data_IF_985700161370
#
_entry.id   IF_985700161370
#
_cell.length_a   1.000
_cell.length_b   1.000
_cell.length_c   1.000
_cell.angle_alpha   90.00
_cell.angle_beta   90.00
_cell.angle_gamma   90.00
#
_symmetry.space_group_name_H-M   'P 1'
#
loop_
_entity.id
_entity.type
_entity.pdbx_description
1 polymer ?
#
# COMPACT_ATOMS: atom_id res chain seq x y z
N UNK A 1 -39.28 -56.61 -43.02
CA UNK A 1 -38.12 -57.07 -42.04
C UNK A 1 -37.50 -54.95 -42.04
N UNK A 2 -37.98 -54.14 -41.48
CA UNK A 2 -37.11 -53.01 -41.50
C UNK A 2 -35.69 -52.74 -40.64
N UNK A 3 -34.80 -53.37 -40.20
CA UNK A 3 -33.73 -53.08 -39.22
C UNK A 3 -32.94 -51.79 -38.84
N UNK A 4 -33.99 -50.81 -37.49
CA UNK A 4 -33.29 -49.77 -37.89
C UNK A 4 -31.87 -49.44 -37.16
N UNK A 5 -31.29 -49.10 -37.46
CA UNK A 5 -29.61 -48.95 -36.71
C UNK A 5 -29.68 -47.41 -35.79
N UNK A 6 -29.16 -47.53 -34.40
CA UNK A 6 -29.46 -46.39 -33.76
C UNK A 6 -28.23 -45.95 -33.79
N UNK A 7 -27.96 -44.81 -33.97
CA UNK A 7 -26.57 -43.98 -34.20
C UNK A 7 -26.52 -42.93 -32.63
N UNK A 8 -25.57 -43.61 -31.87
CA UNK A 8 -25.32 -43.14 -30.54
C UNK A 8 -24.14 -41.95 -31.03
N UNK A 9 -24.53 -40.66 -31.02
CA UNK A 9 -24.11 -39.13 -31.30
C UNK A 9 -23.22 -39.40 -29.77
N UNK A 10 -21.94 -39.54 -29.57
CA UNK A 10 -20.85 -38.98 -28.27
C UNK A 10 -20.93 -37.45 -28.56
N UNK A 11 -21.41 -37.38 -27.64
CA UNK A 11 -21.09 -35.71 -27.47
C UNK A 11 -19.77 -35.48 -26.35
N UNK A 12 -18.51 -35.22 -26.89
CA UNK A 12 -17.75 -35.48 -26.42
C UNK A 12 -17.38 -33.18 -25.63
N UNK A 13 -17.61 -33.25 -24.24
CA UNK A 13 -17.98 -32.02 -23.69
C UNK A 13 -16.39 -31.67 -23.54
N UNK A 14 -15.86 -31.16 -24.06
CA UNK A 14 -14.41 -30.45 -23.62
C UNK A 14 -14.40 -29.33 -22.64
N UNK A 15 -14.16 -29.67 -21.37
CA UNK A 15 -13.82 -28.83 -20.04
C UNK A 15 -12.60 -27.75 -20.14
N UNK A 16 -13.05 -26.70 -21.01
CA UNK A 16 -12.01 -25.89 -20.88
C UNK A 16 -11.41 -25.58 -18.93
N UNK A 17 -10.46 -26.15 -18.59
CA UNK A 17 -9.71 -25.76 -17.69
C UNK A 17 -8.76 -24.64 -17.35
N UNK A 18 -9.48 -23.47 -17.18
CA UNK A 18 -8.79 -22.44 -16.99
C UNK A 18 -7.53 -22.66 -15.66
N UNK A 19 -6.91 -22.82 -16.16
CA UNK A 19 -5.21 -22.67 -15.56
C UNK A 19 -5.35 -21.81 -14.93
N UNK A 20 -5.44 -21.34 -13.49
CA UNK A 20 -5.29 -20.26 -12.99
C UNK A 20 -3.38 -20.09 -12.57
N UNK A 21 -2.38 -19.87 -13.50
CA UNK A 21 -1.49 -19.57 -13.33
C UNK A 21 -0.71 -18.42 -12.56
N UNK A 22 -0.52 -19.74 -11.18
CA UNK A 22 -0.06 -18.44 -10.36
C UNK A 22 1.33 -17.74 -10.95
N UNK A 23 1.17 -16.32 -11.05
CA UNK A 23 2.42 -15.81 -11.43
C UNK A 23 3.73 -15.48 -10.84
N UNK A 24 4.47 -16.46 -11.49
CA UNK A 24 5.68 -16.75 -10.85
C UNK A 24 6.63 -15.77 -10.32
N UNK A 25 6.24 -14.54 -10.66
CA UNK A 25 7.69 -13.61 -10.98
C UNK A 25 6.98 -12.01 -10.54
N UNK A 26 7.88 -11.37 -10.28
CA UNK A 26 7.24 -9.47 -10.58
C UNK A 26 6.88 -9.30 -12.14
N UNK A 27 5.77 -8.65 -12.38
CA UNK A 27 5.02 -8.19 -13.28
C UNK A 27 6.46 -7.16 -13.77
N UNK A 28 6.42 -7.42 -15.41
CA UNK A 28 6.93 -6.21 -16.30
C UNK A 28 7.06 -4.86 -15.81
N UNK A 29 5.46 -4.71 -15.56
CA UNK A 29 5.19 -3.14 -15.18
C UNK A 29 5.30 -2.84 -13.83
N UNK A 30 6.40 -3.50 -12.93
CA UNK A 30 6.80 -3.14 -12.23
C UNK A 30 8.23 -2.78 -11.96
N UNK A 31 8.47 -1.77 -10.85
CA UNK A 31 9.68 -1.66 -10.96
C UNK A 31 10.07 -1.36 -9.17
N UNK A 32 11.49 -1.74 -9.15
CA UNK A 32 11.69 -1.45 -7.37
C UNK A 32 12.15 -0.03 -7.19
N UNK A 33 11.51 0.71 -6.78
CA UNK A 33 11.64 2.27 -6.41
C UNK A 33 12.97 2.65 -6.34
N UNK A 34 13.89 1.97 -5.26
CA UNK A 34 15.44 2.22 -4.73
C UNK A 34 16.23 2.26 -6.39
N UNK A 35 15.56 1.36 -7.29
CA UNK A 35 16.92 1.64 -8.70
C UNK A 35 16.84 2.98 -8.86
N UNK A 36 15.61 3.57 -8.94
CA UNK A 36 15.31 5.01 -9.53
C UNK A 36 15.73 6.09 -8.89
N UNK A 37 15.73 6.05 -7.36
CA UNK A 37 15.87 6.94 -6.87
C UNK A 37 16.88 6.19 -5.21
N UNK A 38 18.29 6.37 -5.87
CA UNK A 38 19.58 5.56 -5.18
C UNK A 38 19.72 6.04 -3.91
N UNK A 39 19.08 6.96 -3.56
CA UNK A 39 19.04 7.34 -1.76
C UNK A 39 17.85 7.84 -1.23
N UNK A 40 16.79 6.61 -1.85
CA UNK A 40 15.71 6.75 -0.78
C UNK A 40 15.44 6.00 0.50
N UNK A 41 15.40 6.59 1.47
CA UNK A 41 15.25 6.09 2.76
C UNK A 41 13.89 5.04 2.92
N UNK A 42 13.76 4.36 3.29
CA UNK A 42 12.92 3.00 3.50
C UNK A 42 12.76 2.57 4.86
N UNK A 43 12.06 2.56 5.06
CA UNK A 43 11.23 1.94 6.48
C UNK A 43 10.21 0.98 6.32
N UNK A 44 9.82 -0.31 5.58
CA UNK A 44 9.16 -1.32 5.48
C UNK A 44 8.75 -1.56 6.70
N UNK A 45 7.28 -1.01 7.31
CA UNK A 45 6.65 -1.27 8.59
C UNK A 45 6.26 -2.67 8.35
N UNK A 46 6.00 -3.51 7.56
CA UNK A 46 5.27 -4.67 7.31
C UNK A 46 6.57 -5.67 7.10
N UNK A 47 7.59 -5.52 7.06
CA UNK A 47 8.40 -6.51 6.92
C UNK A 47 8.97 -6.79 8.62
N UNK A 48 8.85 -6.13 9.36
CA UNK A 48 9.29 -6.15 10.52
C UNK A 48 8.08 -6.34 11.97
N UNK A 49 8.16 -6.33 13.05
CA UNK A 49 7.41 -6.21 14.34
C UNK A 49 6.67 -4.41 14.71
N UNK A 50 7.49 -3.51 13.78
CA UNK A 50 7.12 -2.28 13.99
C UNK A 50 5.44 -1.68 12.99
N UNK A 51 4.63 -2.30 13.27
CA UNK A 51 3.66 -2.60 12.80
C UNK A 51 2.08 -2.72 14.07
N UNK A 52 1.06 -2.28 13.38
CA UNK A 52 -0.03 -2.35 13.98
C UNK A 52 -0.67 -3.90 14.02
N UNK A 53 -0.08 -4.68 13.86
CA UNK A 53 -0.23 -5.98 13.71
C UNK A 53 0.77 -6.94 14.94
N UNK A 54 2.03 -5.99 15.53
CA UNK A 54 3.13 -6.39 16.06
C UNK A 54 4.25 -7.38 15.48
N UNK A 55 3.73 -7.72 13.99
CA UNK A 55 5.02 -9.19 13.56
C UNK A 55 4.84 -8.81 12.31
N UNK A 56 5.80 -9.33 11.50
CA UNK A 56 6.20 -9.56 9.79
C UNK A 56 4.62 -9.95 9.21
N UNK A 57 3.93 -9.15 8.16
CA UNK A 57 3.27 -9.57 7.49
C UNK A 57 3.42 -10.50 5.96
N UNK A 58 2.47 -11.55 6.08
CA UNK A 58 3.00 -12.18 4.46
C UNK A 58 3.18 -11.02 3.22
N UNK A 59 4.06 -12.20 2.46
CA UNK A 59 4.63 -11.69 1.57
C UNK A 59 5.41 -10.23 1.45
N UNK A 60 6.01 -10.02 2.87
CA UNK A 60 6.92 -8.92 2.76
C UNK A 60 8.23 -10.24 3.28
N UNK A 61 9.04 -10.16 1.85
CA UNK A 61 10.27 -11.45 2.18
C UNK A 61 11.27 -10.21 1.96
N UNK A 62 11.89 -9.01 1.81
CA UNK A 62 12.88 -8.35 1.32
C UNK A 62 12.32 -6.55 1.75
N UNK A 63 13.41 -5.92 1.63
CA UNK A 63 13.20 -4.59 1.69
C UNK A 63 13.36 -4.21 0.42
N UNK A 64 12.67 -3.98 -0.77
CA UNK A 64 12.33 -3.86 -1.77
C UNK A 64 11.05 -2.90 -1.70
N UNK A 65 10.97 -1.83 -2.61
CA UNK A 65 9.92 -0.93 -2.78
C UNK A 65 9.58 -1.28 -3.93
N UNK A 66 8.50 -1.96 -4.59
CA UNK A 66 7.94 -2.22 -5.56
C UNK A 66 6.93 -1.13 -5.73
N UNK A 67 6.30 -0.64 -7.29
CA UNK A 67 5.35 -0.09 -7.52
C UNK A 67 5.34 0.37 -8.99
N UNK A 68 3.92 0.60 -9.51
CA UNK A 68 4.33 1.00 -11.04
C UNK A 68 4.67 1.46 -11.82
N UNK A 69 5.60 1.24 -13.00
CA UNK A 69 6.62 1.89 -13.62
C UNK A 69 6.02 4.10 -13.83
N UNK A 70 4.33 3.64 -13.84
CA UNK A 70 3.94 4.99 -14.32
C UNK A 70 3.85 5.88 -12.85
N UNK A 71 3.58 5.08 -11.68
CA UNK A 71 3.82 5.88 -10.11
C UNK A 71 5.19 5.95 -9.87
N UNK A 72 6.09 5.44 -10.23
CA UNK A 72 7.33 5.61 -9.71
C UNK A 72 8.41 6.74 -10.57
N UNK A 73 7.37 7.17 -12.13
CA UNK A 73 7.84 8.45 -12.62
C UNK A 73 7.54 9.85 -11.89
N UNK A 74 6.34 9.31 -11.65
CA UNK A 74 6.05 10.31 -10.86
C UNK A 74 6.97 10.70 -9.55
N UNK A 75 7.16 9.71 -8.49
CA UNK A 75 8.01 9.56 -7.53
C UNK A 75 9.28 10.66 -7.70
N UNK A 76 9.72 10.24 -8.83
CA UNK A 76 11.15 10.44 -9.09
C UNK A 76 11.24 11.97 -9.23
N UNK A 77 9.98 12.81 -9.99
CA UNK A 77 9.39 14.14 -9.98
C UNK A 77 9.47 14.46 -8.82
N UNK A 78 8.95 13.81 -7.93
CA UNK A 78 8.59 14.40 -6.29
C UNK A 78 9.58 14.47 -5.55
N UNK A 79 10.50 13.37 -6.03
CA UNK A 79 12.08 13.55 -5.16
C UNK A 79 12.97 14.50 -5.47
N UNK A 80 13.20 14.63 -6.99
CA UNK A 80 14.21 15.79 -7.63
C UNK A 80 13.46 16.93 -7.28
N UNK A 81 12.45 17.48 -6.90
CA UNK A 81 11.69 18.66 -6.43
C UNK A 81 11.95 19.07 -4.97
N UNK A 82 11.75 18.15 -4.26
CA UNK A 82 12.29 17.83 -2.69
C UNK A 82 13.54 18.50 -2.89
N UNK A 83 14.05 17.90 -2.92
CA UNK A 83 15.82 18.02 -3.44
C UNK A 83 16.53 19.27 -3.64
N UNK A 84 15.36 20.26 -4.21
CA UNK A 84 15.80 21.70 -4.34
C UNK A 84 15.66 22.37 -3.16
N UNK A 85 14.69 21.92 -2.02
CA UNK A 85 14.40 22.56 -0.90
C UNK A 85 14.97 21.62 0.35
N UNK A 86 15.94 20.80 0.10
CA UNK A 86 16.85 19.98 1.06
C UNK A 86 16.01 18.99 1.52
N UNK A 87 15.10 18.49 1.03
CA UNK A 87 13.85 17.54 1.32
C UNK A 87 14.38 16.35 0.63
N UNK A 88 14.00 14.96 1.51
CA UNK A 88 13.65 13.95 0.74
C UNK A 88 12.10 13.10 1.05
N UNK A 89 11.71 12.03 0.00
CA UNK A 89 11.15 10.78 1.29
C UNK A 89 11.57 9.59 1.53
N UNK A 90 10.84 9.09 2.36
CA UNK A 90 10.97 7.77 3.10
C UNK A 90 9.71 7.22 2.96
N UNK A 91 9.81 5.68 2.18
CA UNK A 91 8.42 5.10 2.47
C UNK A 91 8.05 3.96 3.30
N UNK A 92 7.28 4.03 3.52
CA UNK A 92 6.42 3.17 4.61
C UNK A 92 6.02 1.79 3.89
N UNK A 93 5.55 1.92 2.76
CA UNK A 93 4.66 1.08 2.47
C UNK A 93 4.29 1.63 0.58
N UNK A 94 4.52 0.43 -0.26
CA UNK A 94 4.10 0.71 -2.08
C UNK A 94 3.10 0.02 -2.24
N UNK A 95 3.61 -1.30 -3.25
CA UNK A 95 3.01 -2.14 -3.43
C UNK A 95 2.57 -3.48 -2.36
N UNK A 96 1.59 -4.03 -1.84
CA UNK A 96 1.21 -4.27 -0.68
C UNK A 96 0.35 -5.86 -1.37
N UNK A 97 1.23 -6.80 -1.19
CA UNK A 97 0.31 -8.19 -2.00
C UNK A 97 -0.84 -8.09 -1.41
N UNK A 98 -2.36 -8.69 -1.74
CA UNK A 98 -3.63 -9.18 -1.39
C UNK A 98 -3.60 -10.29 -0.54
N UNK A 99 -2.47 -11.01 -0.35
CA UNK A 99 -1.94 -11.99 0.31
C UNK A 99 -1.70 -10.84 2.14
N UNK A 100 -1.09 -10.04 2.02
CA UNK A 100 -0.76 -9.48 3.18
C UNK A 100 -2.41 -8.66 3.58
N UNK A 101 -3.29 -8.08 2.66
CA UNK A 101 -4.50 -7.77 2.97
C UNK A 101 -5.31 -8.60 3.86
N UNK A 102 -5.04 -9.66 3.08
CA UNK A 102 -5.57 -10.63 4.08
C UNK A 102 -5.50 -11.11 5.18
N UNK A 103 -4.04 -11.04 5.65
CA UNK A 103 -3.07 -11.35 7.16
C UNK A 103 -3.56 -10.14 7.90
N UNK A 104 -4.24 -9.00 7.43
CA UNK A 104 -4.65 -7.50 8.09
C UNK A 104 -6.53 -7.98 8.61
N UNK A 105 -6.82 -8.54 7.61
CA UNK A 105 -8.23 -9.02 7.95
C UNK A 105 -8.69 -9.88 9.34
N UNK A 106 -7.31 -11.14 8.43
CA UNK A 106 -7.36 -12.28 9.71
C UNK A 106 -7.02 -11.32 11.07
N UNK A 107 -6.28 -10.84 11.17
CA UNK A 107 -5.62 -10.08 12.42
C UNK A 107 -6.63 -9.39 13.04
N UNK A 108 -8.20 -8.43 11.94
CA UNK A 108 -8.87 -7.88 12.48
C UNK A 108 -9.68 -8.61 13.31
N UNK A 109 -10.13 -9.53 13.02
CA UNK A 109 -10.89 -10.88 13.64
C UNK A 109 -10.19 -11.34 14.65
N UNK A 110 -9.25 -11.48 15.00
CA UNK A 110 -8.79 -11.76 16.52
C UNK A 110 -9.10 -10.85 17.46
N UNK A 111 -9.78 -10.55 17.91
CA UNK A 111 -9.73 -9.22 18.88
C UNK A 111 -9.38 -9.17 20.18
N UNK A 112 -8.32 -10.39 20.83
CA UNK A 112 -7.78 -10.66 21.71
C UNK A 112 -6.36 -10.17 21.30
N UNK A 113 -5.73 -10.00 20.25
CA UNK A 113 -4.25 -9.67 19.43
C UNK A 113 -4.50 -8.14 19.69
N UNK A 114 -4.07 -7.58 20.70
CA UNK A 114 -4.07 -6.20 20.57
C UNK A 114 -2.52 -6.09 21.42
N UNK A 115 -1.52 -6.58 20.87
CA UNK A 115 -0.33 -5.99 21.18
C UNK A 115 0.00 -4.90 21.20
N UNK A 116 -0.11 -4.18 19.69
CA UNK A 116 0.20 -3.23 19.25
C UNK A 116 -0.53 -2.16 19.41
N UNK A 117 -2.01 -2.06 20.28
CA UNK A 117 -3.07 -1.37 20.97
C UNK A 117 -2.84 -0.19 21.04
N UNK A 118 -1.32 0.03 22.29
CA UNK A 118 -0.81 1.40 22.66
C UNK A 118 -0.45 2.26 22.39
N UNK A 119 0.26 1.71 21.05
CA UNK A 119 0.92 2.40 19.48
C UNK A 119 0.15 2.83 18.85
N UNK A 120 -0.70 1.96 17.85
CA UNK A 120 -1.36 2.57 16.56
C UNK A 120 -2.65 2.60 16.86
N UNK A 121 -3.45 2.14 17.95
CA UNK A 121 -5.02 2.15 17.68
C UNK A 121 -5.66 2.31 19.21
N UNK A 122 -4.72 3.40 19.76
CA UNK A 122 -5.03 3.42 21.56
C UNK A 122 -6.67 3.60 21.90
N UNK A 123 -7.21 4.56 21.00
CA UNK A 123 -8.92 4.75 20.58
C UNK A 123 -9.70 3.83 20.17
N UNK A 124 -9.06 3.23 19.24
CA UNK A 124 -10.05 2.77 18.43
C UNK A 124 -10.47 1.46 18.81
N UNK A 125 -11.76 0.42 18.76
CA UNK A 125 -11.93 -0.39 19.27
C UNK A 125 -11.94 -1.55 17.82
N UNK A 126 -10.80 -2.38 17.77
CA UNK A 126 -10.51 -3.22 16.93
C UNK A 126 -12.00 -3.77 15.84
N UNK A 127 -13.21 -3.75 16.73
CA UNK A 127 -14.53 -4.30 16.35
C UNK A 127 -15.00 -3.39 15.03
N UNK A 128 -14.43 -1.91 14.98
CA UNK A 128 -15.38 -1.16 14.53
C UNK A 128 -13.69 -0.85 13.18
N UNK A 129 -12.49 -1.57 13.16
CA UNK A 129 -11.92 -1.12 12.03
C UNK A 129 -11.95 -1.00 10.41
N UNK A 130 -13.38 -2.33 10.05
CA UNK A 130 -13.89 -2.40 8.82
C UNK A 130 -14.47 -1.20 8.62
N UNK A 131 -15.58 -1.16 9.48
CA UNK A 131 -16.59 -0.25 9.33
C UNK A 131 -15.83 1.66 9.27
N UNK A 132 -14.95 1.73 9.96
CA UNK A 132 -14.00 2.97 10.02
C UNK A 132 -13.28 3.10 8.83
N UNK A 133 -12.66 2.14 7.86
CA UNK A 133 -11.83 1.73 7.14
C UNK A 133 -10.94 2.30 6.97
N UNK A 134 -9.66 1.33 8.13
CA UNK A 134 -8.76 1.07 8.47
C UNK A 134 -8.45 -0.30 7.89
N UNK A 135 -9.38 -0.90 7.85
CA UNK A 135 -9.18 -2.41 7.52
C UNK A 135 -10.14 -2.79 6.13
N UNK A 136 -9.52 -2.76 4.93
CA UNK A 136 -10.43 -2.58 3.66
C UNK A 136 -9.96 -4.56 3.01
N UNK A 137 -10.96 -4.96 2.36
CA UNK A 137 -10.79 -5.81 1.70
C UNK A 137 -10.16 -6.36 0.82
N UNK A 138 -10.11 -5.07 -0.44
CA UNK A 138 -9.14 -4.63 -1.26
C UNK A 138 -8.19 -3.47 -0.95
N UNK A 139 -7.07 -3.28 -1.12
CA UNK A 139 -6.26 -2.12 -0.86
C UNK A 139 -6.16 -1.83 -2.13
N UNK A 140 -5.94 -0.04 -2.81
CA UNK A 140 -4.81 0.44 -3.08
C UNK A 140 -3.79 -0.06 -3.86
N UNK A 141 -3.13 0.00 -2.50
CA UNK A 141 -1.57 -0.80 -2.62
C UNK A 141 -1.32 -2.46 -3.08
N UNK A 142 -2.32 -2.94 -3.36
CA UNK A 142 -2.19 -4.64 -4.18
C UNK A 142 -2.45 -4.12 -5.85
N UNK A 143 -3.13 -2.71 -6.35
CA UNK A 143 -3.36 -2.65 -7.31
C UNK A 143 -1.57 -1.73 -7.79
N UNK A 144 -0.70 -1.43 -7.05
CA UNK A 144 0.67 -1.21 -7.26
C UNK A 144 1.05 0.46 -8.01
N UNK A 145 0.06 1.11 -7.27
CA UNK A 145 -0.16 2.82 -7.71
C UNK A 145 -0.10 3.68 -6.87
N UNK A 146 -0.35 3.11 -5.51
CA UNK A 146 -0.53 3.70 -3.67
C UNK A 146 0.75 3.17 -3.51
N UNK A 147 1.02 4.69 -2.53
CA UNK A 147 2.21 4.74 -1.75
C UNK A 147 1.81 5.17 -0.19
N UNK A 148 2.45 4.45 0.67
CA UNK A 148 2.95 5.41 2.44
C UNK A 148 3.66 5.60 2.17
N UNK A 149 4.18 7.19 2.51
CA UNK A 149 5.15 8.21 2.66
C UNK A 149 5.09 9.32 3.60
N UNK A 150 6.61 9.90 3.98
CA UNK A 150 6.74 10.70 4.84
C UNK A 150 7.81 11.80 4.17
N UNK A 151 8.06 12.63 4.47
CA UNK A 151 9.47 13.76 4.30
C UNK A 151 10.59 13.88 5.15
N UNK A 152 11.40 13.86 4.55
CA UNK A 152 12.93 13.90 5.42
C UNK A 152 13.44 15.03 5.21
N UNK A 153 14.17 15.00 6.32
CA UNK A 153 15.75 16.13 5.74
C UNK A 153 16.69 14.82 5.09
N UNK A 154 17.00 15.59 4.03
CA UNK A 154 18.43 15.25 3.08
C UNK A 154 19.81 15.26 3.86
N UNK A 155 20.18 15.84 5.33
CA UNK A 155 21.01 16.51 5.84
C UNK A 155 21.09 15.07 6.98
N UNK A 156 20.20 15.06 7.56
CA UNK A 156 20.22 14.04 8.91
C UNK A 156 19.34 12.81 8.57
N UNK A 157 18.34 12.87 7.45
CA UNK A 157 17.64 11.64 7.51
C UNK A 157 16.16 11.66 8.54
N UNK A 158 16.31 12.81 9.23
CA UNK A 158 15.31 12.95 10.33
C UNK A 158 14.20 12.90 9.38
N UNK A 159 12.85 12.52 9.56
CA UNK A 159 11.48 12.94 9.53
C UNK A 159 11.14 14.70 10.06
N UNK A 160 10.24 14.50 9.43
CA UNK A 160 9.15 15.99 9.45
C UNK A 160 8.52 15.39 10.73
N UNK A 161 7.92 16.45 11.39
CA UNK A 161 7.21 16.03 12.51
C UNK A 161 5.32 16.24 11.73
N UNK A 162 4.67 15.44 11.63
CA UNK A 162 3.61 14.81 11.09
C UNK A 162 2.32 15.11 12.12
N UNK A 163 2.82 15.31 13.50
CA UNK A 163 1.71 14.83 14.56
C UNK A 163 1.40 13.26 14.81
N UNK A 164 1.52 12.32 13.94
CA UNK A 164 1.13 11.28 14.16
C UNK A 164 2.19 10.51 13.78
N UNK A 165 2.77 9.10 14.04
CA UNK A 165 3.37 8.12 13.04
C UNK A 165 2.82 7.48 12.21
N UNK A 166 3.40 7.04 10.86
CA UNK A 166 2.22 6.07 10.17
C UNK A 166 1.58 4.83 10.50
N UNK A 167 0.17 4.46 10.21
CA UNK A 167 -0.47 3.38 10.54
C UNK A 167 -1.29 3.66 11.95
N UNK A 168 -0.68 5.12 12.54
CA UNK A 168 -1.60 5.56 13.56
C UNK A 168 -3.58 5.76 13.53
N UNK A 169 -4.17 4.76 13.85
CA UNK A 169 -5.29 4.55 13.74
C UNK A 169 -6.47 5.76 14.04
N UNK A 170 -7.08 6.76 14.13
CA UNK A 170 -7.66 7.80 14.38
C UNK A 170 -7.35 8.98 13.95
N UNK A 171 -8.62 10.07 14.46
CA UNK A 171 -8.45 11.20 13.88
C UNK A 171 -7.35 12.35 13.75
N UNK A 172 -6.30 12.02 14.79
CA UNK A 172 -5.15 13.01 14.66
C UNK A 172 -4.33 12.13 13.50
N UNK A 173 -4.66 11.45 12.59
CA UNK A 173 -4.00 10.60 11.51
C UNK A 173 -4.99 11.86 9.93
N UNK A 174 -5.70 12.24 10.30
CA UNK A 174 -6.83 12.91 9.52
C UNK A 174 -5.84 14.36 8.97
N UNK A 175 -6.01 14.42 7.44
CA UNK A 175 -5.39 15.92 6.81
C UNK A 175 -5.95 16.87 7.47
N UNK A 176 -7.25 17.37 7.87
CA UNK A 176 -7.87 18.53 8.88
C UNK A 176 -8.04 18.24 10.03
N UNK A 177 -7.17 17.49 10.68
CA UNK A 177 -7.23 17.51 12.67
C UNK A 177 -7.15 18.72 12.73
N UNK A 178 -7.75 19.17 13.67
CA UNK A 178 -7.42 20.84 13.83
C UNK A 178 -6.43 20.93 15.46
N UNK A 179 -6.25 19.73 15.78
CA UNK A 179 -5.26 20.12 17.15
C UNK A 179 -4.21 19.74 16.54
N UNK A 180 -3.57 20.12 15.62
CA UNK A 180 -2.38 20.11 14.94
C UNK A 180 -1.35 21.16 15.39
N UNK A 181 -0.45 21.08 15.67
CA UNK A 181 0.95 22.41 15.87
C UNK A 181 0.80 23.17 14.08
N UNK A 182 1.10 24.33 14.28
CA UNK A 182 1.27 25.47 12.55
C UNK A 182 2.64 24.45 11.93
N UNK A 183 3.17 23.65 12.97
CA UNK A 183 4.57 22.98 11.99
C UNK A 183 3.90 21.88 11.31
N UNK A 184 3.34 20.96 12.04
CA UNK A 184 2.75 19.62 11.58
C UNK A 184 1.59 20.04 10.68
N UNK A 185 0.87 20.64 10.49
CA UNK A 185 0.11 21.55 9.49
C UNK A 185 0.70 21.63 8.34
N UNK A 186 1.74 22.57 8.11
CA UNK A 186 2.67 22.73 7.34
C UNK A 186 3.56 21.97 6.55
N UNK A 187 4.04 20.61 7.42
CA UNK A 187 4.66 19.49 6.95
C UNK A 187 3.85 18.81 6.28
N UNK A 188 2.65 18.66 6.34
CA UNK A 188 1.24 17.79 5.91
C UNK A 188 0.99 18.72 4.76
N UNK A 189 0.66 19.82 4.54
CA UNK A 189 0.29 20.74 3.81
C UNK A 189 1.50 20.94 2.27
N UNK A 190 2.65 20.63 2.46
CA UNK A 190 3.71 20.65 1.89
C UNK A 190 3.91 19.32 1.30
N UNK A 191 3.76 17.77 2.01
CA UNK A 191 3.80 16.83 1.26
C UNK A 191 2.65 16.60 0.47
N UNK A 192 1.30 16.66 0.67
CA UNK A 192 0.03 16.79 0.23
C UNK A 192 -0.12 17.76 -1.27
N UNK A 193 0.81 18.67 -1.30
CA UNK A 193 0.89 19.83 -2.46
C UNK A 193 1.95 19.54 -3.38
N UNK A 194 2.90 18.99 -2.83
CA UNK A 194 3.76 18.40 -4.05
C UNK A 194 3.11 16.81 -4.50
N UNK A 195 2.56 16.13 -3.86
CA UNK A 195 2.26 14.62 -4.19
C UNK A 195 0.96 15.28 -5.21
N UNK A 196 0.13 16.05 -4.84
CA UNK A 196 -1.22 16.43 -5.57
C UNK A 196 -0.49 16.75 -7.17
N UNK A 197 0.60 17.62 -7.15
CA UNK A 197 1.14 18.49 -8.00
C UNK A 197 1.83 17.26 -9.23
N UNK A 198 2.23 15.80 -8.66
CA UNK A 198 3.05 14.99 -9.68
C UNK A 198 1.73 14.54 -9.25
N UNK A 199 0.61 14.39 -9.36
CA UNK A 199 -0.17 13.51 -9.98
C UNK A 199 -1.03 12.38 -9.04
N UNK A 200 -0.85 12.63 -8.10
CA UNK A 200 -0.93 11.46 -6.88
C UNK A 200 -2.48 12.18 -6.38
N UNK A 201 -3.42 11.57 -5.73
CA UNK A 201 -4.16 11.78 -4.97
C UNK A 201 -4.30 11.12 -3.33
N UNK A 202 -4.02 12.20 -2.49
CA UNK A 202 -4.47 11.94 -0.88
C UNK A 202 -5.91 11.28 -0.20
N UNK A 203 -5.65 10.62 0.57
CA UNK A 203 -7.06 10.39 1.56
C UNK A 203 -7.01 11.31 2.26
N UNK A 204 -8.42 11.40 3.19
CA UNK A 204 -8.24 12.49 4.17
C UNK A 204 -8.08 11.74 5.35
N UNK A 205 -8.10 10.97 5.51
CA UNK A 205 -8.52 9.96 7.14
C UNK A 205 -6.42 9.85 7.30
N UNK A 206 -5.70 9.91 6.17
CA UNK A 206 -4.50 8.80 6.38
C UNK A 206 -3.51 10.23 5.47
N UNK A 207 -2.45 11.07 6.60
CA UNK A 207 -1.96 12.14 5.88
C UNK A 207 -0.59 11.34 5.20
N UNK A 208 -0.41 10.14 5.51
CA UNK A 208 1.18 9.72 4.97
C UNK A 208 0.59 8.73 2.69
N UNK A 209 -1.17 8.73 2.94
CA UNK A 209 -1.69 7.58 1.96
C UNK A 209 -1.94 8.69 0.59
N UNK A 210 -0.95 8.38 -0.26
CA UNK A 210 -1.35 8.62 -1.98
C UNK A 210 -1.35 7.63 -3.12
N UNK A 211 -2.21 7.64 -3.69
CA UNK A 211 -2.61 6.81 -4.95
C UNK A 211 -2.52 7.57 -6.18
N UNK A 212 -1.98 7.08 -7.40
CA UNK A 212 -1.64 8.07 -8.35
C UNK A 212 -3.49 8.09 -9.30
N UNK A 213 -3.65 9.40 -9.78
CA UNK A 213 -5.18 9.26 -10.36
C UNK A 213 -4.93 8.90 -11.29
N UNK A 214 -4.16 8.23 -12.38
CA UNK A 214 -4.06 7.78 -13.43
C UNK A 214 -3.36 6.73 -13.38
N UNK A 215 -3.57 5.62 -12.60
CA UNK A 215 -3.19 4.36 -12.30
C UNK A 215 -3.67 3.26 -13.17
N UNK A 216 -2.76 2.67 -13.57
CA UNK A 216 -2.69 1.42 -14.55
C UNK A 216 -3.85 0.63 -14.36
N UNK A 217 -3.98 0.33 -13.10
CA UNK A 217 -4.47 -1.06 -12.89
C UNK A 217 -5.75 -0.77 -12.26
N UNK A 218 -6.70 -0.09 -12.42
CA UNK A 218 -7.71 0.65 -11.48
C UNK A 218 -8.55 -1.18 -10.61
N UNK A 219 -8.41 -2.15 -11.56
CA UNK A 219 -9.24 -2.91 -11.29
C UNK A 219 -8.57 -4.62 -10.88
N UNK A 220 -7.43 -4.65 -11.02
CA UNK A 220 -6.45 -5.88 -10.77
C UNK A 220 -5.73 -5.51 -9.65
N UNK A 221 -6.02 -6.56 -8.73
CA UNK A 221 -5.22 -6.46 -7.68
C UNK A 221 -3.91 -8.23 -7.40
N UNK A 222 -2.98 -7.27 -7.29
CA UNK A 222 -1.85 -8.18 -7.40
C UNK A 222 -1.29 -9.27 -5.95
N UNK A 223 -0.96 -10.43 -6.25
CA UNK A 223 -0.64 -11.09 -5.38
C UNK A 223 1.10 -11.71 -5.21
N UNK A 224 2.09 -10.72 -5.57
CA UNK A 224 3.25 -12.08 -5.85
C UNK A 224 4.22 -11.47 -4.42
N UNK A 225 4.97 -12.21 -3.94
CA UNK A 225 5.64 -11.68 -2.57
C UNK A 225 6.79 -10.34 -3.43
N UNK A 226 6.86 -9.77 -2.12
CA UNK A 226 7.88 -8.55 -2.17
C UNK A 226 9.40 -9.78 -2.05
N UNK A 227 10.31 -9.96 -2.69
CA UNK A 227 11.38 -10.69 -2.79
C UNK A 227 12.73 -10.42 -3.44
#
# INVERSE_FOLDING_TARGET
MAKHSLSIQTILLSILLFSCSAQKGIPSSFVNLKELIPNLEIDLRYLGNHNFLGRPVRGYDSEKVFITKEASSALVSVQKELNTQGLGIKVFDAYRPQKAVNDFKEWALKLEDTVARKKFYPEVDKRYLFKLGYIAEKSGHSRGSTIDLTLIYLSDKNELDMGTGFDYFGEPSHHDYANLTQEQKDNRTLLRKIMEKHGFKAIEEEWWHYTLKNEPFKDQYFNFNIK
#
